data_IF_141452321010
#
_entry.id   IF_141452321010
#
_cell.length_a   1.000
_cell.length_b   1.000
_cell.length_c   1.000
_cell.angle_alpha   90.00
_cell.angle_beta   90.00
_cell.angle_gamma   90.00
#
_symmetry.space_group_name_H-M   'P 1'
#
loop_
_entity.id
_entity.type
_entity.pdbx_description
1 polymer ?
#
# COMPACT_ATOMS: atom_id res chain seq x y z
N UNK A 1 -10.15 -13.59 26.64
CA UNK A 1 -9.98 -12.37 27.13
C UNK A 1 -9.10 -11.91 25.99
N UNK A 2 -9.79 -11.36 24.65
CA UNK A 2 -9.33 -10.68 23.85
C UNK A 2 -8.37 -9.90 23.87
N UNK A 3 -6.99 -9.86 23.39
CA UNK A 3 -5.88 -9.16 23.64
C UNK A 3 -5.88 -7.59 23.48
N UNK A 4 -6.52 -6.86 23.86
CA UNK A 4 -7.04 -5.55 23.69
C UNK A 4 -6.55 -4.65 24.66
N UNK A 5 -6.70 -5.36 26.18
CA UNK A 5 -5.89 -4.58 27.09
C UNK A 5 -5.33 -5.14 28.03
N UNK A 6 -4.00 -4.68 28.34
CA UNK A 6 -2.78 -5.12 29.07
C UNK A 6 -3.15 -4.34 30.24
N UNK A 7 -3.20 -5.09 31.15
CA UNK A 7 -3.35 -4.61 32.76
C UNK A 7 -2.08 -4.73 33.56
N UNK A 8 -1.16 -3.67 33.50
CA UNK A 8 -0.24 -3.39 34.40
C UNK A 8 -0.50 -3.06 35.85
N UNK A 9 -0.11 -4.16 36.98
CA UNK A 9 -0.51 -3.39 38.10
C UNK A 9 0.04 -2.34 38.83
N UNK A 10 -0.61 -1.36 39.26
CA UNK A 10 -0.13 0.23 39.35
C UNK A 10 -0.04 1.00 38.49
N UNK A 11 -0.14 0.90 37.01
CA UNK A 11 0.44 1.39 36.42
C UNK A 11 -1.28 1.73 35.50
N UNK A 12 -2.32 1.18 35.51
CA UNK A 12 -3.58 0.98 34.71
C UNK A 12 -3.38 0.07 33.81
N UNK A 13 -5.03 0.59 32.85
CA UNK A 13 -5.28 -0.32 31.98
C UNK A 13 -4.82 0.05 30.68
N UNK A 14 -3.86 -0.39 29.61
CA UNK A 14 -3.80 0.06 28.51
C UNK A 14 -4.44 -0.21 27.36
N UNK A 15 -4.88 0.20 26.01
CA UNK A 15 -5.38 -0.30 25.16
C UNK A 15 -3.91 -0.89 24.16
N UNK A 16 -3.80 -1.79 24.01
CA UNK A 16 -2.66 -2.31 23.30
C UNK A 16 -3.68 -2.29 21.63
N UNK A 17 -3.03 -1.36 21.31
CA UNK A 17 -3.78 -1.51 19.71
C UNK A 17 -2.64 -2.03 19.04
N UNK A 18 -3.43 -3.29 18.52
CA UNK A 18 -2.89 -4.83 18.02
C UNK A 18 -1.88 -3.41 16.21
N UNK A 19 -1.00 -3.32 16.60
CA UNK A 19 0.14 -3.10 14.94
C UNK A 19 0.31 -3.85 14.38
N UNK A 20 -0.33 -3.69 13.08
CA UNK A 20 0.33 -4.84 11.63
C UNK A 20 1.82 -4.42 11.52
N UNK A 21 2.68 -5.31 11.79
CA UNK A 21 4.39 -5.56 11.76
C UNK A 21 4.70 -5.84 10.22
N UNK A 22 5.36 -5.10 9.87
CA UNK A 22 5.70 -5.69 8.15
C UNK A 22 7.56 -5.46 8.59
N UNK A 23 8.09 -6.96 8.07
CA UNK A 23 9.34 -6.67 7.98
C UNK A 23 9.63 -6.69 7.01
N UNK A 24 10.66 -5.58 6.95
CA UNK A 24 11.01 -5.20 5.65
C UNK A 24 12.76 -6.08 4.98
N UNK A 25 12.63 -6.84 4.36
CA UNK A 25 13.95 -7.87 4.21
C UNK A 25 14.23 -6.57 2.66
N UNK A 26 16.21 -7.02 2.41
CA UNK A 26 16.48 -6.29 1.73
C UNK A 26 16.52 -6.93 0.58
N UNK A 27 16.03 -6.12 -0.43
CA UNK A 27 16.15 -5.91 -2.30
C UNK A 27 15.23 -6.73 -2.65
N UNK A 28 14.99 -8.13 -1.65
CA UNK A 28 14.34 -9.52 -2.47
C UNK A 28 13.16 -9.78 -2.32
N UNK A 29 12.25 -9.34 -1.59
CA UNK A 29 11.14 -9.50 -0.86
C UNK A 29 9.79 -8.94 -0.85
N UNK A 30 9.47 -8.31 -1.85
CA UNK A 30 7.72 -7.56 -1.81
C UNK A 30 6.69 -8.25 -1.01
N UNK A 31 6.92 -8.40 0.31
CA UNK A 31 5.59 -8.33 0.46
C UNK A 31 4.22 -7.92 0.44
N UNK A 32 2.84 -8.20 0.02
CA UNK A 32 2.19 -7.58 0.42
C UNK A 32 1.55 -7.67 0.96
N UNK A 33 0.29 -6.47 1.48
CA UNK A 33 -0.32 -5.87 2.62
C UNK A 33 -1.00 -7.24 2.87
N UNK A 34 -1.63 -7.87 1.72
CA UNK A 34 -2.49 -9.19 2.48
C UNK A 34 -1.61 -10.24 3.13
N UNK A 35 -0.32 -10.33 2.55
CA UNK A 35 0.75 -11.56 3.26
C UNK A 35 0.86 -11.08 4.61
N UNK A 36 0.98 -9.54 4.57
CA UNK A 36 1.35 -8.72 6.04
C UNK A 36 0.31 -8.75 7.37
N UNK A 37 -0.84 -8.59 6.65
CA UNK A 37 -2.02 -8.92 7.64
C UNK A 37 -2.14 -10.63 8.03
N UNK A 38 -2.01 -11.02 7.47
CA UNK A 38 -2.01 -13.00 7.37
C UNK A 38 -1.22 -13.20 8.16
N UNK A 39 0.15 -12.63 8.52
CA UNK A 39 1.79 -12.78 9.42
C UNK A 39 0.88 -12.60 10.54
N UNK A 40 0.31 -11.69 10.66
CA UNK A 40 -0.45 -10.53 12.14
C UNK A 40 -1.37 -11.29 12.59
N UNK A 41 -1.86 -12.10 12.04
CA UNK A 41 -3.85 -13.11 12.51
C UNK A 41 -4.43 -12.39 12.23
N UNK A 42 -4.64 -11.38 10.99
CA UNK A 42 -5.32 -10.07 10.54
C UNK A 42 -6.08 -10.33 9.06
N UNK A 43 -7.46 -10.22 9.24
CA UNK A 43 -8.20 -10.19 7.15
C UNK A 43 -7.68 -8.93 6.72
N UNK A 44 -7.09 -8.82 5.61
CA UNK A 44 -7.05 -7.78 5.10
C UNK A 44 -8.21 -7.75 4.64
N UNK A 45 -8.67 -6.49 4.03
CA UNK A 45 -9.88 -5.74 3.11
C UNK A 45 -8.81 -4.88 2.35
N UNK A 46 -9.94 -4.42 1.10
CA UNK A 46 -9.85 -3.54 0.22
C UNK A 46 -10.51 -2.82 -0.32
N UNK A 47 -10.46 -1.33 -0.11
CA UNK A 47 -12.18 -0.67 -0.78
C UNK A 47 -11.35 -0.13 -2.09
N UNK A 48 -11.85 -0.24 -3.30
CA UNK A 48 -11.38 1.16 -4.24
C UNK A 48 -11.89 2.80 -4.27
N UNK A 49 -11.21 3.72 -4.18
CA UNK A 49 -11.33 4.99 -3.87
C UNK A 49 -11.64 5.56 -5.66
N UNK A 50 -10.85 5.22 -5.91
CA UNK A 50 -10.74 5.60 -8.00
C UNK A 50 -9.76 4.78 -8.72
N UNK A 51 -9.83 5.13 -9.62
CA UNK A 51 -9.57 4.39 -10.74
C UNK A 51 -9.40 5.13 -12.18
N UNK A 52 -8.54 5.51 -12.85
CA UNK A 52 -8.32 6.53 -13.60
C UNK A 52 -7.01 6.66 -14.41
N UNK A 53 -7.41 6.97 -15.97
CA UNK A 53 -5.59 7.16 -16.47
C UNK A 53 -5.56 8.89 -16.09
N UNK A 54 -3.96 9.04 -15.67
CA UNK A 54 -3.70 10.21 -15.36
C UNK A 54 -2.58 10.30 -15.89
N UNK A 55 -2.25 11.81 -16.41
CA UNK A 55 -0.51 12.21 -16.91
C UNK A 55 0.54 11.96 -15.88
N UNK A 56 1.87 11.10 -16.13
CA UNK A 56 2.42 10.73 -15.53
C UNK A 56 3.32 12.31 -15.10
N UNK A 57 3.60 12.45 -13.94
CA UNK A 57 4.47 13.33 -13.36
C UNK A 57 6.46 12.99 -13.85
N UNK A 58 7.04 13.90 -13.37
CA UNK A 58 8.36 13.21 -13.67
C UNK A 58 9.16 12.04 -13.10
N UNK A 59 8.51 12.01 -12.09
CA UNK A 59 9.26 10.95 -10.91
C UNK A 59 8.50 9.51 -11.54
N UNK A 60 7.41 9.44 -12.06
CA UNK A 60 6.56 8.19 -12.78
C UNK A 60 6.94 8.32 -14.20
N UNK A 61 7.54 9.43 -14.69
CA UNK A 61 7.76 9.28 -16.57
C UNK A 61 9.35 8.43 -16.26
N UNK A 62 10.29 9.02 -15.27
CA UNK A 62 11.75 8.55 -15.33
C UNK A 62 11.01 7.50 -14.72
N UNK A 63 10.71 6.72 -13.63
CA UNK A 63 10.28 4.91 -13.41
C UNK A 63 10.35 4.41 -14.50
N UNK A 64 8.98 4.70 -15.22
CA UNK A 64 8.12 3.89 -16.20
C UNK A 64 9.47 3.89 -17.90
N UNK A 65 9.98 4.57 -17.58
CA UNK A 65 10.86 5.39 -19.26
C UNK A 65 9.88 5.88 -20.15
N UNK A 66 8.86 6.53 -19.42
CA UNK A 66 8.27 7.42 -20.64
C UNK A 66 8.66 8.75 -20.53
N UNK A 67 7.77 9.64 -21.69
CA UNK A 67 7.60 11.08 -21.60
C UNK A 67 6.92 11.59 -20.09
N UNK A 68 7.48 12.71 -19.92
CA UNK A 68 6.43 13.13 -19.06
C UNK A 68 5.08 13.78 -19.26
N UNK A 69 3.80 13.19 -18.78
CA UNK A 69 2.58 13.33 -19.04
C UNK A 69 2.18 12.58 -19.84
N UNK A 70 2.67 11.42 -19.93
CA UNK A 70 2.08 10.03 -20.77
C UNK A 70 0.87 9.42 -19.49
N UNK A 71 0.41 8.70 -20.62
CA UNK A 71 -0.70 8.13 -19.67
C UNK A 71 -0.59 7.02 -19.10
N UNK A 72 -1.10 6.97 -17.62
CA UNK A 72 -0.83 6.08 -16.39
C UNK A 72 -2.00 5.37 -16.51
N UNK A 73 -2.21 4.16 -15.81
CA UNK A 73 -3.58 3.96 -14.82
C UNK A 73 -3.35 4.28 -13.39
N UNK A 74 -4.09 5.16 -12.51
CA UNK A 74 -3.78 4.96 -11.18
C UNK A 74 -5.22 4.30 -11.03
N UNK A 75 -4.81 3.30 -9.88
CA UNK A 75 -5.95 2.78 -8.81
C UNK A 75 -5.59 3.12 -7.90
N UNK A 76 -6.24 3.55 -6.65
CA UNK A 76 -6.43 3.98 -5.46
C UNK A 76 -7.31 3.00 -4.36
N UNK A 77 -6.83 3.11 -3.40
CA UNK A 77 -7.10 2.20 -2.49
C UNK A 77 -6.95 2.35 -1.19
N UNK A 78 -8.33 1.81 -0.75
CA UNK A 78 -7.96 2.26 1.44
C UNK A 78 -7.77 0.45 1.17
N UNK A 79 -6.51 0.35 2.38
CA UNK A 79 -6.46 -1.10 2.34
C UNK A 79 -7.05 -1.21 4.05
N UNK A 80 -7.53 -2.14 4.91
CA UNK A 80 -7.99 -2.48 6.02
C UNK A 80 -7.70 -3.86 6.77
N UNK A 81 -7.40 -3.83 8.23
CA UNK A 81 -6.74 -4.46 8.61
C UNK A 81 -8.02 -4.88 9.87
N UNK A 82 -8.95 -6.77 9.77
CA UNK A 82 -10.09 -6.58 10.66
C UNK A 82 -11.16 -5.29 10.35
N UNK A 83 -11.48 -4.83 9.43
CA UNK A 83 -12.01 -3.58 8.90
C UNK A 83 -11.19 -2.17 9.73
N UNK A 84 -10.70 -2.35 10.02
CA UNK A 84 -9.67 -0.76 10.20
C UNK A 84 -8.90 -0.25 8.80
N UNK A 85 -9.45 0.61 8.40
CA UNK A 85 -8.13 1.25 7.94
C UNK A 85 -6.97 1.44 8.65
N UNK A 86 -5.99 0.84 7.19
CA UNK A 86 -4.42 1.28 7.70
C UNK A 86 -3.30 1.37 7.04
N UNK A 87 -4.15 1.57 5.50
CA UNK A 87 -3.14 2.15 4.28
C UNK A 87 -4.33 2.41 3.39
N UNK A 88 -3.69 3.56 3.01
CA UNK A 88 -3.90 4.75 1.79
C UNK A 88 -3.34 4.39 0.73
N UNK A 89 -3.20 3.61 -0.47
CA UNK A 89 -2.36 3.51 -1.78
C UNK A 89 -3.00 4.08 -3.07
N UNK A 90 -2.02 4.41 -3.75
CA UNK A 90 -1.69 5.23 -5.15
C UNK A 90 -1.35 4.26 -5.39
N UNK A 91 -1.23 3.39 -6.82
CA UNK A 91 -1.06 2.24 -7.50
C UNK A 91 -0.63 2.87 -9.08
N UNK A 92 0.52 2.98 -9.43
CA UNK A 92 0.30 3.63 -10.98
C UNK A 92 0.83 2.74 -12.12
N UNK A 93 -0.07 2.33 -13.26
CA UNK A 93 0.48 1.26 -14.28
C UNK A 93 0.95 1.51 -15.64
N UNK A 94 2.10 1.16 -15.81
CA UNK A 94 1.79 1.70 -17.81
C UNK A 94 -0.31 1.15 -18.35
N UNK A 95 -0.31 1.45 -19.16
CA UNK A 95 -1.56 2.14 -20.17
C UNK A 95 -0.97 0.15 -20.38
N UNK A 96 0.02 0.46 -21.27
CA UNK A 96 0.39 -0.92 -22.24
C UNK A 96 0.18 -2.28 -20.94
N UNK A 97 -0.52 -3.08 -21.37
CA UNK A 97 -0.96 -4.26 -20.69
C UNK A 97 -1.49 -4.89 -19.69
N UNK A 98 -1.91 -3.10 -18.84
CA UNK A 98 -2.41 -3.06 -17.17
C UNK A 98 -3.99 -2.64 -18.09
N UNK A 99 -4.59 -2.32 -19.14
CA UNK A 99 -5.67 -1.56 -19.12
C UNK A 99 -7.08 -2.22 -18.51
N UNK A 100 -6.72 -3.43 -18.10
CA UNK A 100 -7.89 -4.51 -17.51
C UNK A 100 -8.40 -4.02 -16.07
N UNK A 101 -7.34 -3.62 -15.67
CA UNK A 101 -7.31 -2.57 -14.31
C UNK A 101 -8.53 -1.85 -13.99
N UNK A 102 -9.02 -1.24 -15.36
CA UNK A 102 -10.15 -0.51 -15.00
C UNK A 102 -11.16 -1.24 -14.78
N UNK A 103 -11.37 -2.36 -15.41
CA UNK A 103 -12.61 -2.85 -15.07
C UNK A 103 -12.72 -4.26 -14.07
N UNK A 104 -11.77 -5.03 -13.64
CA UNK A 104 -11.66 -5.81 -12.83
C UNK A 104 -12.23 -5.54 -11.53
N UNK A 105 -13.18 -6.85 -10.60
CA UNK A 105 -13.10 -6.23 -9.11
C UNK A 105 -11.32 -6.02 -8.55
N UNK A 106 -11.27 -5.12 -7.37
CA UNK A 106 -10.26 -5.31 -7.10
C UNK A 106 -10.89 -4.75 -5.50
N UNK A 107 -12.37 -5.10 -4.93
CA UNK A 107 -12.46 -5.01 -3.70
C UNK A 107 -12.28 -6.47 -2.98
N UNK A 108 -11.80 -6.16 -1.53
CA UNK A 108 -11.41 -7.03 -0.98
C UNK A 108 -9.83 -8.19 -1.37
N UNK A 109 -9.18 -7.93 -2.54
CA UNK A 109 -8.32 -8.67 -2.74
C UNK A 109 -7.05 -7.72 -2.83
N UNK A 110 -5.81 -8.60 -3.28
CA UNK A 110 -4.44 -8.44 -3.76
C UNK A 110 -4.67 -8.15 -5.35
N UNK A 111 -4.27 -7.10 -5.11
CA UNK A 111 -3.87 -6.21 -6.23
C UNK A 111 -2.79 -6.86 -7.34
N UNK A 112 -1.54 -7.16 -6.61
CA UNK A 112 -0.20 -7.80 -7.23
C UNK A 112 -0.68 -9.57 -7.30
N UNK A 113 -1.64 -9.78 -6.81
CA UNK A 113 -2.00 -11.69 -7.07
C UNK A 113 -3.45 -11.29 -8.17
N UNK A 114 -4.16 -10.38 -9.00
CA UNK A 114 -4.95 -10.05 -9.47
C UNK A 114 -4.28 -9.55 -10.92
N UNK A 115 -3.30 -9.09 -10.41
CA UNK A 115 -2.31 -8.81 -11.72
C UNK A 115 -1.80 -9.70 -11.99
N UNK A 116 -1.10 -10.66 -11.15
CA UNK A 116 -0.62 -11.50 -11.47
C UNK A 116 -0.98 -12.62 -12.29
N UNK A 117 -2.57 -13.04 -11.33
CA UNK A 117 -3.05 -14.04 -12.13
C UNK A 117 -3.71 -13.75 -14.00
N UNK A 118 -3.67 -13.18 -13.96
CA UNK A 118 -4.06 -11.91 -15.30
C UNK A 118 -2.96 -12.08 -16.32
N UNK A 119 -1.90 -11.42 -15.56
CA UNK A 119 -0.47 -11.30 -16.80
C UNK A 119 0.88 -12.02 -16.47
N UNK A 120 0.70 -12.99 -15.67
CA UNK A 120 1.87 -13.47 -15.21
C UNK A 120 3.07 -13.03 -14.40
N UNK A 121 2.64 -11.75 -14.45
CA UNK A 121 3.56 -11.50 -13.79
C UNK A 121 3.37 -10.55 -12.45
N UNK A 122 4.32 -10.63 -11.24
CA UNK A 122 4.53 -10.48 -9.90
C UNK A 122 5.48 -9.60 -10.00
N UNK A 123 5.32 -8.37 -8.68
CA UNK A 123 6.42 -7.79 -8.16
C UNK A 123 7.65 -8.77 -6.92
N UNK A 124 8.88 -8.43 -8.05
CA UNK A 124 9.66 -9.33 -6.45
C UNK A 124 10.92 -8.52 -5.82
N UNK A 125 10.47 -7.32 -6.69
CA UNK A 125 11.68 -6.28 -6.13
C UNK A 125 11.52 -5.15 -6.27
N UNK A 126 12.14 -4.14 -5.39
CA UNK A 126 11.76 -2.87 -4.93
C UNK A 126 12.66 -1.69 -5.40
N UNK A 127 12.98 -0.64 -6.34
CA UNK A 127 13.97 -0.12 -6.50
C UNK A 127 12.89 1.29 -7.57
N UNK A 128 13.17 2.42 -6.87
CA UNK A 128 13.56 2.63 -5.84
C UNK A 128 12.38 2.24 -4.36
N UNK A 129 12.62 1.98 -3.35
CA UNK A 129 12.37 2.12 -2.09
C UNK A 129 12.35 3.31 -1.14
N UNK A 130 11.97 4.45 -0.66
CA UNK A 130 12.08 5.41 0.14
C UNK A 130 11.01 5.28 1.03
N UNK A 131 10.94 5.87 2.36
CA UNK A 131 10.09 5.51 3.53
C UNK A 131 10.46 6.74 4.01
N UNK A 132 9.39 7.58 4.08
CA UNK A 132 9.77 9.22 5.02
C UNK A 132 8.10 9.37 5.58
N UNK A 133 8.48 10.03 6.30
CA UNK A 133 7.46 11.14 7.42
C UNK A 133 6.68 11.80 6.14
N UNK A 134 5.23 11.79 6.45
CA UNK A 134 4.03 12.84 6.15
C UNK A 134 2.88 13.15 6.96
N UNK A 135 1.95 13.99 6.40
CA UNK A 135 1.06 14.60 7.64
C UNK A 135 -0.09 14.04 6.52
N UNK A 136 -1.37 13.93 7.47
CA UNK A 136 -2.42 13.40 6.53
C UNK A 136 -2.83 14.88 6.11
N UNK A 137 -3.12 14.69 4.35
CA UNK A 137 -4.25 15.49 4.02
C UNK A 137 -5.21 15.64 4.00
N UNK A 138 -5.79 15.98 3.58
CA UNK A 138 -7.70 16.29 3.39
C UNK A 138 -7.99 14.82 3.12
N UNK A 139 -7.74 14.32 1.77
CA UNK A 139 -8.60 13.37 1.36
C UNK A 139 -7.69 12.33 2.05
N UNK A 140 -6.51 12.13 2.49
CA UNK A 140 -5.86 10.92 3.03
C UNK A 140 -6.57 10.82 4.49
N UNK A 141 -6.91 12.29 4.90
CA UNK A 141 -7.58 11.82 6.27
C UNK A 141 -8.72 11.35 6.11
N UNK A 142 -9.45 11.73 5.77
CA UNK A 142 -11.45 11.08 5.16
C UNK A 142 -10.88 9.76 4.99
N UNK A 143 -9.83 9.34 4.29
CA UNK A 143 -9.87 8.01 3.42
C UNK A 143 -9.73 7.03 4.70
N UNK A 144 -8.54 7.38 5.00
CA UNK A 144 -7.85 6.49 6.50
C UNK A 144 -9.05 6.65 7.99
N UNK A 145 -9.63 7.38 8.01
CA UNK A 145 -10.78 7.92 9.22
C UNK A 145 -9.42 8.07 9.87
N UNK A 146 -8.37 9.45 10.06
CA UNK A 146 -7.62 9.88 10.91
C UNK A 146 -7.81 11.55 10.96
N UNK A 147 -7.40 12.21 12.37
CA UNK A 147 -7.47 13.96 11.72
C UNK A 147 -6.63 14.46 10.68
N UNK A 148 -6.82 15.35 10.21
CA UNK A 148 -6.31 16.55 9.39
C UNK A 148 -4.80 16.50 10.03
N UNK A 149 -3.72 16.07 9.54
CA UNK A 149 -2.57 16.38 10.44
C UNK A 149 -2.00 15.05 10.83
N UNK A 150 -2.52 14.09 11.12
CA UNK A 150 -2.08 13.02 11.54
C UNK A 150 -0.54 12.36 10.83
N UNK A 151 0.33 12.22 11.50
CA UNK A 151 1.65 11.60 10.95
C UNK A 151 1.18 10.49 10.19
N UNK A 152 1.66 10.13 9.21
CA UNK A 152 1.91 8.83 8.28
C UNK A 152 3.12 8.33 8.20
N UNK A 153 3.36 7.14 7.60
CA UNK A 153 4.90 6.50 7.17
C UNK A 153 3.87 6.83 5.15
N UNK A 154 4.68 7.35 4.75
CA UNK A 154 5.36 7.55 3.54
C UNK A 154 5.81 6.96 2.61
N UNK A 155 5.56 5.83 1.82
CA UNK A 155 6.63 5.06 1.02
C UNK A 155 5.67 5.30 -0.26
N UNK A 156 7.54 5.59 -1.23
CA UNK A 156 7.28 5.86 -2.29
C UNK A 156 8.08 4.55 -2.86
N UNK A 157 8.17 3.16 -3.83
CA UNK A 157 7.78 2.51 -4.27
C UNK A 157 8.06 1.82 -6.17
N UNK A 158 9.00 1.63 -6.44
CA UNK A 158 8.90 1.29 -7.66
C UNK A 158 9.28 -0.27 -7.69
N UNK A 159 8.26 -0.89 -8.19
CA UNK A 159 8.11 -2.56 -8.30
C UNK A 159 8.83 -3.17 -9.29
N UNK A 160 9.53 -4.13 -9.57
CA UNK A 160 9.86 -4.75 -10.91
C UNK A 160 9.31 -6.13 -10.59
N UNK A 161 9.61 -6.71 -11.64
CA UNK A 161 9.17 -8.44 -11.83
C UNK A 161 10.27 -8.53 -11.91
N UNK A 162 10.11 -10.37 -12.03
CA UNK A 162 10.90 -11.32 -11.89
C UNK A 162 12.19 -11.06 -13.12
N UNK A 163 11.52 -10.54 -14.32
CA UNK A 163 12.77 -9.80 -15.53
C UNK A 163 13.11 -8.71 -15.16
N UNK A 164 13.45 -7.88 -13.77
CA UNK A 164 13.42 -6.68 -13.98
C UNK A 164 12.97 -5.79 -14.61
N UNK A 165 11.61 -6.16 -15.36
CA UNK A 165 10.85 -5.25 -15.95
C UNK A 165 9.37 -4.28 -14.81
N UNK A 166 9.67 -2.78 -14.96
CA UNK A 166 8.83 -2.16 -14.27
C UNK A 166 7.05 -2.87 -14.34
N UNK A 167 6.73 -2.81 -13.07
CA UNK A 167 5.63 -3.35 -12.66
C UNK A 167 4.58 -2.64 -12.67
N UNK A 168 4.88 -1.30 -11.31
CA UNK A 168 4.26 -0.54 -10.30
C UNK A 168 4.70 0.69 -10.05
N UNK A 169 4.31 1.62 -9.62
CA UNK A 169 4.87 2.53 -8.75
C UNK A 169 3.88 3.08 -7.90
N UNK A 170 4.26 2.55 -6.70
CA UNK A 170 3.42 2.77 -5.38
C UNK A 170 3.50 3.98 -4.39
N UNK A 171 2.57 4.98 -4.10
CA UNK A 171 2.60 6.04 -3.20
C UNK A 171 1.47 5.66 -2.27
N UNK A 172 2.31 5.02 -1.28
CA UNK A 172 1.52 4.37 0.33
C UNK A 172 1.61 5.18 0.98
N UNK A 173 0.54 5.60 1.73
CA UNK A 173 0.06 5.66 3.27
C UNK A 173 0.03 5.53 4.37
N UNK A 174 0.46 4.99 4.83
CA UNK A 174 0.44 4.19 6.23
C UNK A 174 -0.20 4.58 7.82
N UNK A 175 -0.93 4.65 8.42
CA UNK A 175 -1.62 5.03 9.86
C UNK A 175 -0.66 4.68 10.94
N UNK A 176 0.36 5.63 11.17
CA UNK A 176 1.89 4.81 12.04
C UNK A 176 1.14 4.70 13.21
N UNK A 177 -0.02 4.94 13.85
CA UNK A 177 -0.36 4.01 15.17
C UNK A 177 -0.81 2.78 14.98
N UNK A 178 -1.15 2.12 13.53
CA UNK A 178 -1.78 0.84 13.21
C UNK A 178 -0.88 -0.11 12.51
N UNK A 179 -0.01 0.80 12.08
CA UNK A 179 1.49 0.31 11.51
C UNK A 179 2.71 0.12 11.98
N UNK A 180 3.65 -0.71 11.47
CA UNK A 180 5.01 -0.39 11.08
C UNK A 180 6.22 -1.21 11.02
N UNK A 181 7.46 -1.20 11.06
CA UNK A 181 8.32 -1.67 10.16
C UNK A 181 9.23 -1.64 10.70
N UNK A 182 9.77 -3.03 10.75
CA UNK A 182 10.77 -4.26 11.37
C UNK A 182 11.74 -3.71 10.01
N UNK A 183 12.65 -3.53 10.54
CA UNK A 183 14.02 -3.19 9.51
C UNK A 183 15.74 -3.97 9.99
#
# INVERSE_FOLDING_TARGET
GEGYLTKRQGRGTFVTATKIIRKVHQKDDVQSFTQACAENGMKAGARVVARKTVAADRDLASFFGLDEGSDLILVSRVRTADGVPVLFENNYYPVDGFEFLKDIGLSNCSIFEAVGERTGRYPCSSDPCRLEIARAGIDAARELKVPVGEPLFFMNAGFLDSNGERFCYGRQYYVGSRYSFDI
#
